data_IF_453229003516
#
_entry.id   IF_453229003516
#
_cell.length_a   1.000
_cell.length_b   1.000
_cell.length_c   1.000
_cell.angle_alpha   90.00
_cell.angle_beta   90.00
_cell.angle_gamma   90.00
#
_symmetry.space_group_name_H-M   'P 1'
#
loop_
_entity.id
_entity.type
_entity.pdbx_description
1 polymer ?
#
# COMPACT_ATOMS: atom_id res chain seq x y z
N UNK A 1 -10.29 10.06 6.66
CA UNK A 1 -10.46 11.93 7.41
C UNK A 1 -11.14 12.12 5.92
N UNK A 2 -12.13 13.32 6.49
CA UNK A 2 -13.72 13.04 6.50
C UNK A 2 -13.67 14.71 6.24
N UNK A 3 -14.64 14.94 5.15
CA UNK A 3 -14.63 16.19 4.95
C UNK A 3 -13.55 17.42 4.68
N UNK A 4 -12.42 17.23 4.40
CA UNK A 4 -11.61 18.09 3.76
C UNK A 4 -11.15 18.01 2.77
N UNK A 5 -10.65 19.05 1.96
CA UNK A 5 -10.37 19.39 1.14
C UNK A 5 -8.48 19.79 0.78
N UNK A 6 -7.76 18.92 -0.28
CA UNK A 6 -6.35 18.62 -0.57
C UNK A 6 -6.07 20.09 -1.08
N UNK A 7 -5.11 20.57 -0.96
CA UNK A 7 -4.59 21.95 -1.36
C UNK A 7 -4.89 22.27 -2.99
N UNK A 8 -4.68 20.68 -3.45
CA UNK A 8 -4.89 20.85 -4.76
C UNK A 8 -5.34 19.81 -5.45
N UNK A 9 -6.55 20.26 -6.32
CA UNK A 9 -7.77 19.18 -6.22
C UNK A 9 -6.77 18.30 -7.20
N UNK A 10 -7.33 16.60 -7.41
CA UNK A 10 -7.42 15.63 -8.19
C UNK A 10 -5.44 15.42 -8.25
N UNK A 11 -5.11 16.20 -7.15
CA UNK A 11 -3.56 15.61 -6.80
C UNK A 11 -3.59 14.64 -5.46
N UNK A 12 -2.42 13.57 -5.57
CA UNK A 12 -2.28 12.74 -4.18
C UNK A 12 -0.98 13.81 -3.67
N UNK A 13 -0.98 14.00 -2.63
CA UNK A 13 0.48 14.70 -2.04
C UNK A 13 1.24 13.47 -1.13
N UNK A 14 2.44 13.98 -1.34
CA UNK A 14 3.97 13.72 -0.67
C UNK A 14 3.96 14.39 0.16
N UNK A 15 4.26 14.21 1.62
CA UNK A 15 4.69 15.39 2.26
C UNK A 15 6.00 14.47 3.22
N UNK A 16 7.13 15.58 2.45
CA UNK A 16 8.23 14.65 3.27
C UNK A 16 8.50 15.40 4.53
N UNK A 17 8.20 14.54 5.60
CA UNK A 17 8.27 14.66 6.89
C UNK A 17 9.20 13.62 7.67
N UNK A 18 9.93 14.36 9.01
CA UNK A 18 10.57 13.28 9.56
C UNK A 18 9.71 12.39 10.58
N UNK A 19 10.45 11.48 10.96
CA UNK A 19 11.06 10.30 10.45
C UNK A 19 10.74 9.96 9.15
N UNK A 20 9.73 10.26 8.74
CA UNK A 20 9.42 9.32 7.50
C UNK A 20 8.07 10.18 7.03
N UNK A 21 8.07 9.75 5.17
CA UNK A 21 6.91 10.67 4.37
C UNK A 21 5.56 9.65 4.76
N UNK A 22 4.38 10.70 4.58
CA UNK A 22 3.05 10.87 4.96
C UNK A 22 2.47 11.16 2.99
N UNK A 23 1.25 9.81 3.18
CA UNK A 23 0.68 10.81 1.77
C UNK A 23 -0.83 10.67 2.08
N UNK A 24 -1.35 11.53 1.08
CA UNK A 24 -2.44 11.66 1.39
C UNK A 24 -3.10 11.78 -0.21
N UNK A 25 -4.49 11.45 -0.25
CA UNK A 25 -4.81 11.53 -1.86
C UNK A 25 -6.59 11.14 -1.45
N UNK A 26 -7.24 11.25 -2.14
CA UNK A 26 -8.68 11.84 -2.14
C UNK A 26 -8.71 10.14 -2.77
N UNK A 27 -10.34 9.40 -1.83
CA UNK A 27 -10.58 8.02 -2.10
C UNK A 27 -12.47 8.46 -2.62
N UNK A 28 -12.89 9.22 -2.16
CA UNK A 28 -14.04 9.95 -2.24
C UNK A 28 -14.12 11.34 -2.30
N UNK A 29 -15.61 11.11 -2.99
CA UNK A 29 -15.94 13.04 -2.53
C UNK A 29 -16.04 13.47 -1.24
N UNK A 30 -16.13 12.86 -0.33
CA UNK A 30 -15.73 13.55 1.01
C UNK A 30 -14.97 12.71 1.41
N UNK A 31 -13.89 11.47 1.05
CA UNK A 31 -13.19 10.94 1.96
C UNK A 31 -11.39 11.01 1.33
N UNK A 32 -10.55 11.86 2.36
CA UNK A 32 -9.41 11.86 1.88
C UNK A 32 -8.49 10.76 2.67
N UNK A 33 -7.82 9.50 2.38
CA UNK A 33 -6.80 8.65 2.39
C UNK A 33 -5.58 9.07 3.31
N UNK A 34 -5.46 8.97 4.52
CA UNK A 34 -3.57 9.60 5.09
C UNK A 34 -3.36 8.11 5.01
N UNK A 35 -2.17 8.12 4.52
CA UNK A 35 -1.05 6.87 5.18
C UNK A 35 0.47 7.73 5.82
N UNK A 36 1.06 7.49 7.10
CA UNK A 36 1.67 7.47 7.71
C UNK A 36 2.98 6.40 7.89
N UNK A 37 3.88 6.11 7.13
CA UNK A 37 4.91 5.24 7.45
C UNK A 37 5.90 5.72 8.81
N UNK A 38 5.60 4.69 9.01
CA UNK A 38 6.37 4.79 11.10
C UNK A 38 7.55 3.88 10.58
N UNK A 39 9.17 4.05 11.07
CA UNK A 39 9.99 3.46 10.59
C UNK A 39 10.37 2.24 12.18
N UNK A 40 10.97 1.53 11.74
CA UNK A 40 11.16 0.68 12.78
C UNK A 40 10.44 -0.96 13.25
N UNK A 41 10.61 -2.30 13.66
CA UNK A 41 10.42 -3.12 13.70
C UNK A 41 9.09 -3.06 14.39
N UNK A 42 9.24 -2.16 15.44
CA UNK A 42 7.81 -1.64 16.27
C UNK A 42 6.84 -0.79 15.92
N UNK A 43 5.58 -0.74 15.83
CA UNK A 43 5.16 0.33 15.35
C UNK A 43 4.11 0.69 16.96
N UNK A 44 3.82 1.62 17.39
CA UNK A 44 3.26 2.17 18.64
C UNK A 44 1.86 1.12 18.60
N UNK A 45 1.89 0.71 19.81
CA UNK A 45 0.71 0.19 19.89
C UNK A 45 -1.20 1.10 19.56
N UNK A 46 -1.76 0.34 19.11
CA UNK A 46 -2.91 1.45 18.82
C UNK A 46 -4.14 1.09 20.61
N UNK A 47 -3.78 0.23 20.78
CA UNK A 47 -4.47 -0.35 22.06
C UNK A 47 -4.50 0.44 23.20
N UNK A 48 -3.33 0.64 23.15
CA UNK A 48 -2.84 1.47 25.07
C UNK A 48 -2.69 3.06 24.55
N UNK A 49 -3.41 3.52 23.16
CA UNK A 49 -3.32 5.03 22.36
C UNK A 49 -2.13 5.35 22.52
N UNK A 50 -1.33 5.05 22.09
CA UNK A 50 0.37 5.31 21.71
C UNK A 50 0.25 5.74 20.52
N UNK A 51 0.12 4.99 19.62
CA UNK A 51 -0.18 5.23 18.01
C UNK A 51 -1.05 6.76 17.94
N UNK A 52 -1.98 6.90 18.62
CA UNK A 52 -2.73 8.17 18.56
C UNK A 52 -2.05 9.50 19.11
N UNK A 53 -1.56 9.02 20.15
CA UNK A 53 -0.47 10.11 20.94
C UNK A 53 0.90 10.34 19.88
N UNK A 54 1.39 9.27 19.35
CA UNK A 54 2.61 9.70 18.14
C UNK A 54 2.37 10.72 16.81
N UNK A 55 1.00 10.42 16.73
CA UNK A 55 0.52 10.90 15.22
C UNK A 55 0.02 12.00 15.65
N UNK A 56 -0.63 12.50 16.78
CA UNK A 56 -0.41 14.13 17.42
C UNK A 56 0.83 14.52 17.96
N UNK A 57 1.34 14.09 18.17
CA UNK A 57 2.54 14.90 18.66
C UNK A 57 3.76 15.27 17.52
N UNK A 58 4.28 13.73 17.04
CA UNK A 58 5.46 14.12 15.88
C UNK A 58 4.55 14.31 14.27
N UNK A 59 3.43 13.79 14.33
CA UNK A 59 3.25 13.91 12.97
C UNK A 59 2.01 15.26 12.38
N UNK A 60 1.15 15.57 13.38
CA UNK A 60 0.00 16.38 13.58
C UNK A 60 1.24 17.98 13.15
N UNK A 61 2.29 18.06 13.94
CA UNK A 61 3.02 19.32 13.27
C UNK A 61 4.03 19.88 12.12
N UNK A 62 3.64 18.37 11.69
CA UNK A 62 4.21 18.63 10.31
C UNK A 62 3.41 18.60 9.06
N UNK A 63 1.91 18.51 9.31
CA UNK A 63 0.52 18.61 8.04
C UNK A 63 0.47 19.76 8.12
N UNK A 64 0.45 20.03 7.12
CA UNK A 64 -0.23 21.62 6.46
C UNK A 64 -1.19 21.86 7.09
N UNK A 65 -1.56 23.05 7.61
CA UNK A 65 -2.92 23.71 8.55
C UNK A 65 -3.97 22.75 8.10
N UNK A 66 -4.04 23.58 6.56
CA UNK A 66 -5.22 22.98 5.79
C UNK A 66 -6.08 21.56 6.30
N UNK A 67 -4.97 21.04 6.38
CA UNK A 67 -5.34 19.19 7.34
C UNK A 67 -5.22 19.09 8.46
N UNK A 68 -4.60 19.91 9.32
CA UNK A 68 -4.30 19.43 10.70
C UNK A 68 -5.87 19.38 11.25
N UNK A 69 -6.97 19.90 11.47
CA UNK A 69 -7.89 19.72 11.87
C UNK A 69 -8.59 18.30 11.85
N UNK A 70 -8.84 18.13 10.51
CA UNK A 70 -9.27 16.71 9.99
C UNK A 70 -8.35 15.64 10.44
N UNK A 71 -7.30 15.90 10.84
CA UNK A 71 -6.27 15.01 10.80
C UNK A 71 -6.62 14.35 12.16
N UNK A 72 -6.71 15.91 13.29
CA UNK A 72 -7.06 15.36 14.83
C UNK A 72 -7.76 14.87 14.89
N UNK A 73 -8.90 15.29 14.27
CA UNK A 73 -10.79 14.57 14.51
C UNK A 73 -10.53 13.56 13.63
N UNK A 74 -9.82 12.83 12.89
CA UNK A 74 -9.90 11.13 12.55
C UNK A 74 -9.74 10.60 13.69
N UNK A 75 -7.91 10.93 14.13
CA UNK A 75 -7.32 10.42 15.42
C UNK A 75 -8.22 10.20 16.33
N UNK A 76 -9.07 11.34 16.76
CA UNK A 76 -10.01 11.34 17.56
C UNK A 76 -10.90 9.95 17.36
N UNK A 77 -11.41 9.83 16.82
CA UNK A 77 -12.81 8.92 16.60
C UNK A 77 -11.98 7.75 16.15
N UNK A 78 -10.94 7.41 16.36
CA UNK A 78 -9.98 6.14 16.64
C UNK A 78 -10.15 5.42 15.62
N UNK A 79 -10.62 5.74 13.92
CA UNK A 79 -10.64 4.39 13.14
C UNK A 79 -8.57 4.52 12.29
N UNK A 80 -8.21 4.25 13.34
CA UNK A 80 -6.55 3.88 13.16
C UNK A 80 -6.16 2.50 12.68
N UNK A 81 -5.73 2.03 11.98
CA UNK A 81 -5.70 0.66 11.03
C UNK A 81 -3.65 0.81 10.98
N UNK A 82 -3.12 -0.38 11.54
CA UNK A 82 -1.94 -0.20 10.83
C UNK A 82 -1.77 -1.54 9.75
N UNK A 83 -0.54 -1.55 9.04
CA UNK A 83 -0.19 -2.62 7.90
C UNK A 83 1.16 -2.67 7.66
N UNK A 84 1.74 -3.78 7.99
CA UNK A 84 3.29 -3.72 7.47
C UNK A 84 3.60 -3.81 5.81
N UNK A 85 4.88 -2.64 5.88
CA UNK A 85 4.98 -2.80 4.58
C UNK A 85 6.57 -3.47 4.69
N UNK A 86 6.23 -4.68 3.53
CA UNK A 86 7.01 -5.56 3.67
C UNK A 86 7.57 -5.87 2.00
N UNK A 87 8.72 -5.72 1.80
CA UNK A 87 9.68 -6.66 0.64
C UNK A 87 9.85 -7.62 0.45
N UNK A 88 9.31 -8.62 -0.11
CA UNK A 88 9.45 -9.56 -0.77
C UNK A 88 9.97 -9.80 -2.27
N UNK A 89 11.06 -10.09 -2.58
CA UNK A 89 11.70 -10.29 -4.25
C UNK A 89 11.79 -11.80 -4.64
N UNK A 90 11.40 -11.30 -5.83
CA UNK A 90 10.69 -12.58 -6.86
C UNK A 90 12.05 -13.70 -6.64
N UNK A 91 11.62 -14.80 -6.18
CA UNK A 91 12.51 -15.73 -6.05
C UNK A 91 11.63 -16.90 -6.76
N UNK A 92 11.89 -17.01 -7.64
CA UNK A 92 10.91 -17.95 -8.55
C UNK A 92 11.34 -19.61 -8.12
N UNK A 93 10.48 -20.40 -7.87
CA UNK A 93 10.53 -22.13 -7.78
C UNK A 93 9.68 -22.26 -8.22
N UNK A 94 10.19 -23.19 -9.49
CA UNK A 94 9.16 -23.63 -10.15
C UNK A 94 8.54 -25.05 -10.13
N UNK A 95 7.09 -24.85 -9.51
CA UNK A 95 6.63 -26.26 -9.27
C UNK A 95 5.37 -26.28 -10.76
N UNK A 96 5.44 -27.65 -10.37
CA UNK A 96 4.88 -28.17 -11.63
C UNK A 96 2.84 -28.29 -11.58
N UNK A 97 2.02 -27.66 -12.08
CA UNK A 97 1.18 -26.92 -11.83
C UNK A 97 0.19 -26.20 -10.66
N UNK A 98 1.39 -25.25 -10.46
CA UNK A 98 1.40 -24.30 -9.64
C UNK A 98 1.62 -23.11 -9.87
N UNK A 99 1.23 -22.01 -10.03
CA UNK A 99 1.99 -19.95 -10.44
C UNK A 99 1.46 -19.16 -8.99
N UNK A 100 2.64 -19.24 -8.72
CA UNK A 100 2.60 -17.84 -7.56
C UNK A 100 2.60 -16.40 -8.26
N UNK A 101 1.90 -15.47 -8.16
CA UNK A 101 1.13 -14.19 -8.43
C UNK A 101 0.87 -13.02 -7.41
N UNK A 102 1.57 -11.81 -8.07
CA UNK A 102 1.22 -10.50 -7.19
C UNK A 102 2.10 -10.58 -6.05
N UNK A 103 1.37 -9.62 -5.25
CA UNK A 103 1.91 -9.66 -3.58
C UNK A 103 2.59 -11.30 -2.84
N UNK A 104 2.03 -11.57 -3.20
CA UNK A 104 2.31 -13.42 -3.30
C UNK A 104 3.96 -13.93 -3.36
N UNK A 105 4.31 -13.33 -4.90
CA UNK A 105 5.28 -13.51 -5.27
C UNK A 105 6.30 -12.43 -5.17
N UNK A 106 5.66 -11.18 -5.71
CA UNK A 106 6.94 -9.76 -5.77
C UNK A 106 5.97 -8.78 -4.66
N UNK A 107 6.68 -8.55 -3.74
CA UNK A 107 6.21 -7.50 -3.29
C UNK A 107 7.24 -5.79 -2.85
N UNK A 108 6.64 -5.05 -2.94
CA UNK A 108 7.46 -3.52 -3.11
C UNK A 108 7.21 -2.57 -1.76
N UNK A 109 7.30 -1.49 -1.45
CA UNK A 109 7.41 -0.65 -0.47
C UNK A 109 5.96 -0.11 -0.96
N UNK A 110 4.72 0.49 -0.41
CA UNK A 110 3.71 0.51 -1.36
C UNK A 110 3.66 2.29 -1.25
N UNK A 111 4.81 2.95 -1.40
CA UNK A 111 5.45 3.89 -1.02
C UNK A 111 4.83 4.61 -2.82
N UNK A 112 5.41 3.85 -3.31
CA UNK A 112 4.47 4.61 -5.08
C UNK A 112 3.04 4.09 -5.46
N UNK A 113 2.76 3.05 -4.62
CA UNK A 113 1.39 2.83 -5.20
C UNK A 113 1.29 1.66 -6.27
N UNK A 114 2.51 1.14 -6.32
CA UNK A 114 3.08 -0.15 -7.67
C UNK A 114 2.71 -1.44 -7.51
N UNK A 115 2.10 -1.96 -6.84
CA UNK A 115 1.43 -3.75 -6.70
C UNK A 115 0.53 -3.98 -7.34
N UNK A 116 -0.74 -3.40 -7.51
CA UNK A 116 -1.61 -3.22 -8.45
C UNK A 116 -1.21 -3.29 -10.21
N UNK A 117 -0.11 -2.48 -10.14
CA UNK A 117 0.02 -1.99 -11.48
C UNK A 117 0.67 -2.84 -12.43
N UNK A 118 1.69 -3.85 -10.89
CA UNK A 118 2.78 -4.75 -11.40
C UNK A 118 1.74 -6.08 -11.38
N UNK A 119 0.77 -6.46 -10.20
CA UNK A 119 -0.25 -7.87 -10.71
C UNK A 119 -0.72 -7.84 -11.82
N UNK A 120 -1.16 -6.43 -12.18
CA UNK A 120 -2.13 -6.41 -13.68
C UNK A 120 -1.32 -6.58 -14.86
N UNK A 121 0.04 -6.21 -15.06
CA UNK A 121 1.26 -6.16 -15.89
C UNK A 121 1.42 -7.44 -16.17
N UNK A 122 1.87 -8.28 -14.67
CA UNK A 122 2.03 -10.06 -14.63
C UNK A 122 1.17 -10.71 -15.77
N UNK A 123 -0.47 -10.19 -15.23
CA UNK A 123 -1.66 -10.91 -15.68
C UNK A 123 -1.24 -10.85 -17.25
N UNK A 124 -1.27 -9.99 -17.96
CA UNK A 124 -1.01 -9.53 -19.42
C UNK A 124 0.20 -10.37 -19.72
N UNK A 125 0.97 -10.69 -19.19
CA UNK A 125 2.15 -11.67 -20.00
C UNK A 125 1.69 -12.76 -19.51
N UNK A 126 1.16 -13.21 -18.59
CA UNK A 126 0.22 -14.79 -18.24
C UNK A 126 -0.68 -14.63 -19.52
N UNK A 127 -1.18 -14.16 -19.67
CA UNK A 127 -2.32 -14.40 -20.88
C UNK A 127 -1.83 -14.57 -22.33
N UNK A 128 -0.80 -13.63 -22.50
CA UNK A 128 0.02 -14.33 -23.87
C UNK A 128 0.68 -15.66 -23.60
N UNK A 129 1.07 -15.65 -22.64
CA UNK A 129 1.98 -17.00 -22.57
C UNK A 129 0.93 -17.88 -22.34
N UNK A 130 -0.47 -17.90 -21.86
CA UNK A 130 -1.61 -19.25 -21.86
C UNK A 130 -2.33 -19.32 -23.12
N UNK A 131 -2.08 -18.19 -23.67
CA UNK A 131 -3.14 -18.17 -25.04
C UNK A 131 -2.77 -19.37 -26.19
N UNK A 132 -1.25 -19.72 -26.45
CA UNK A 132 -0.79 -20.96 -27.33
C UNK A 132 -1.43 -22.23 -26.71
N UNK A 133 -1.21 -22.24 -24.85
CA UNK A 133 -1.61 -23.90 -24.64
C UNK A 133 -2.93 -24.23 -24.50
N UNK A 134 -3.14 -25.07 -25.70
CA UNK A 134 -4.43 -26.07 -26.20
C UNK A 134 -4.90 -27.01 -24.47
N UNK A 135 -4.02 -27.14 -23.61
CA UNK A 135 -3.78 -28.53 -22.61
C UNK A 135 -3.21 -27.72 -21.71
N UNK A 136 -3.69 -28.11 -20.21
CA UNK A 136 -3.73 -27.36 -19.17
C UNK A 136 -3.50 -28.36 -18.25
N UNK A 137 -3.37 -29.87 -18.46
CA UNK A 137 -3.04 -30.94 -17.65
C UNK A 137 -1.80 -31.79 -17.88
N UNK A 138 -0.97 -31.16 -18.79
CA UNK A 138 1.02 -31.65 -18.82
C UNK A 138 1.58 -30.56 -18.18
N UNK A 139 1.30 -30.47 -16.67
CA UNK A 139 1.98 -29.72 -15.74
C UNK A 139 3.74 -29.42 -15.73
N UNK A 140 4.32 -30.56 -16.42
CA UNK A 140 5.32 -30.69 -16.47
C UNK A 140 6.17 -29.69 -17.62
N UNK A 141 5.33 -30.06 -19.39
CA UNK A 141 5.37 -29.26 -20.16
C UNK A 141 5.16 -27.61 -19.81
N UNK A 142 4.54 -27.11 -19.08
CA UNK A 142 4.15 -26.06 -18.36
C UNK A 142 4.84 -25.62 -17.98
N UNK A 143 5.36 -25.89 -16.55
CA UNK A 143 5.97 -25.71 -15.68
C UNK A 143 7.47 -25.11 -16.52
N UNK A 144 7.68 -25.33 -17.93
CA UNK A 144 9.32 -25.54 -18.86
C UNK A 144 9.08 -24.01 -19.28
N UNK A 145 7.40 -23.74 -19.82
CA UNK A 145 7.46 -22.98 -20.80
C UNK A 145 7.10 -21.59 -19.79
N UNK A 146 6.54 -21.72 -19.12
CA UNK A 146 6.06 -20.24 -17.54
C UNK A 146 7.14 -20.54 -16.87
#
# INVERSE_FOLDING_TARGET
>A
MENCQLPFANHGHVILADPSPILFYPISSTEVRCLVDVPGQKVPSIANGEMAKYLKTIVAPQIPPELHDAFISAIDNGNIRTMPNKSLPADPYPTPGALLMGDAFNMHHPLTGGGMTLALSDIVVLQDLLKPLRNLHDAASLCKYL
#
